data_IF_078422438231
#
_entry.id   IF_078422438231
#
_cell.length_a   1.000
_cell.length_b   1.000
_cell.length_c   1.000
_cell.angle_alpha   90.00
_cell.angle_beta   90.00
_cell.angle_gamma   90.00
#
_symmetry.space_group_name_H-M   'P 1'
#
loop_
_entity.id
_entity.type
_entity.pdbx_description
1 polymer ?
#
# COMPACT_ATOMS: atom_id res chain seq x y z
N UNK A 1 -6.55 5.88 -2.26
CA UNK A 1 -5.86 7.52 -3.18
C UNK A 1 -5.39 7.11 -3.98
N UNK A 2 -4.63 6.80 -4.74
CA UNK A 2 -3.57 6.00 -5.90
C UNK A 2 -4.42 5.16 -7.07
N UNK A 3 -5.23 4.54 -6.51
CA UNK A 3 -6.20 3.92 -7.82
C UNK A 3 -7.58 4.91 -8.60
N UNK A 4 -7.93 5.00 -9.60
CA UNK A 4 -8.93 5.14 -10.41
C UNK A 4 -9.01 7.20 -10.60
N UNK A 5 -7.57 7.69 -10.58
CA UNK A 5 -7.75 8.99 -10.81
C UNK A 5 -7.40 9.52 -12.08
N UNK A 6 -6.51 8.38 -12.90
CA UNK A 6 -5.79 8.67 -13.91
C UNK A 6 -5.86 6.99 -15.21
N UNK A 7 -5.71 7.06 -16.25
CA UNK A 7 -5.47 5.31 -16.60
C UNK A 7 -4.35 4.93 -16.57
N UNK A 8 -3.33 5.77 -16.29
CA UNK A 8 -1.73 5.43 -16.01
C UNK A 8 -1.59 4.40 -15.07
N UNK A 9 -0.34 3.58 -15.15
CA UNK A 9 0.31 2.67 -13.50
C UNK A 9 1.00 3.32 -12.77
N UNK A 10 0.48 2.91 -11.51
CA UNK A 10 1.23 3.42 -10.44
C UNK A 10 2.05 2.81 -9.36
N UNK A 11 3.28 3.21 -9.66
CA UNK A 11 4.36 2.22 -8.69
C UNK A 11 4.52 3.35 -6.97
N UNK A 12 4.23 2.33 -6.15
CA UNK A 12 4.10 3.15 -4.97
C UNK A 12 6.00 2.51 -4.47
N UNK A 13 6.69 3.22 -3.52
CA UNK A 13 7.89 2.86 -3.03
C UNK A 13 8.24 3.81 -2.01
N UNK A 14 9.05 3.02 -1.62
CA UNK A 14 10.23 4.34 -0.01
C UNK A 14 9.34 3.43 1.21
N UNK A 15 9.97 3.61 2.20
CA UNK A 15 9.83 2.49 3.81
C UNK A 15 9.01 1.17 3.82
N UNK A 16 9.27 0.03 2.55
CA UNK A 16 8.68 -1.01 2.51
C UNK A 16 9.97 -2.00 2.95
N UNK A 17 9.62 -2.27 4.45
CA UNK A 17 10.52 -3.31 5.57
C UNK A 17 10.20 -4.22 5.47
N UNK A 18 8.56 -4.82 5.51
CA UNK A 18 7.71 -6.22 5.79
C UNK A 18 6.64 -5.79 4.57
N UNK A 19 6.11 -6.88 4.67
CA UNK A 19 4.81 -7.25 3.72
C UNK A 19 3.59 -6.84 4.48
N UNK A 20 3.65 -5.94 5.35
CA UNK A 20 2.18 -4.82 6.07
C UNK A 20 2.17 -3.97 5.15
N UNK A 21 3.75 -3.48 5.06
CA UNK A 21 3.72 -2.25 4.34
C UNK A 21 3.60 -1.97 2.72
N UNK A 22 3.92 -2.92 2.43
CA UNK A 22 3.50 -3.54 1.14
C UNK A 22 2.21 -4.17 0.42
N UNK A 23 1.42 -4.15 1.59
CA UNK A 23 -0.18 -4.32 1.47
C UNK A 23 -0.97 -3.26 1.59
N UNK A 24 -0.12 -2.17 2.76
CA UNK A 24 -0.83 -0.75 2.48
C UNK A 24 -0.93 -0.54 1.33
N UNK A 25 0.04 -0.40 0.92
CA UNK A 25 0.52 0.58 -0.90
C UNK A 25 -0.44 -0.31 -1.56
N UNK A 26 -0.71 -1.30 -1.72
CA UNK A 26 -1.85 -2.47 -2.67
C UNK A 26 -2.87 -1.61 -2.29
N UNK A 27 -3.46 -1.69 -1.03
CA UNK A 27 -4.58 -0.85 -0.45
C UNK A 27 -4.94 0.22 -0.96
N UNK A 28 -4.03 1.37 -0.49
CA UNK A 28 -4.16 2.19 -0.96
C UNK A 28 -4.12 2.73 -2.59
N UNK A 29 -4.13 1.89 -3.59
CA UNK A 29 -4.23 1.60 -4.89
C UNK A 29 -2.88 1.21 -5.19
N UNK A 30 -1.80 1.14 -5.09
CA UNK A 30 -0.68 1.11 -5.78
C UNK A 30 -0.77 -0.33 -6.63
N UNK A 31 -0.65 -0.30 -7.90
CA UNK A 31 -0.10 -0.94 -9.37
C UNK A 31 0.61 -2.33 -8.77
N UNK A 32 1.97 -1.35 -8.16
CA UNK A 32 3.19 -2.09 -8.30
C UNK A 32 3.66 -1.55 -6.47
N UNK A 33 4.66 -2.08 -5.92
CA UNK A 33 5.47 -1.85 -5.25
C UNK A 33 7.06 -1.91 -4.91
N UNK A 34 7.80 -1.15 -4.77
CA UNK A 34 9.04 -0.75 -4.97
C UNK A 34 9.82 -1.44 -3.71
N UNK A 35 10.82 -2.20 -3.61
CA UNK A 35 11.74 -2.37 -2.24
C UNK A 35 12.75 -2.38 -2.95
N UNK A 36 13.55 -1.42 -1.82
CA UNK A 36 15.16 -1.40 -2.22
C UNK A 36 15.85 -1.21 -0.99
N UNK A 37 15.69 -0.07 -0.08
CA UNK A 37 16.75 -0.25 1.07
C UNK A 37 16.49 -1.53 1.80
N UNK A 38 15.44 -2.32 1.94
CA UNK A 38 14.95 -3.83 2.74
C UNK A 38 15.93 -4.65 1.57
N UNK A 39 15.73 -4.91 0.80
CA UNK A 39 16.78 -5.70 -0.13
C UNK A 39 17.88 -5.74 0.25
N UNK A 40 18.85 -4.43 0.05
CA UNK A 40 20.10 -4.21 0.54
C UNK A 40 20.85 -4.35 1.75
N UNK A 41 19.61 -4.41 2.91
CA UNK A 41 20.29 -4.63 4.20
C UNK A 41 19.98 -6.26 4.48
N UNK A 42 19.03 -6.78 3.98
CA UNK A 42 18.59 -8.16 4.54
C UNK A 42 18.68 -9.26 3.78
N UNK A 43 20.02 -8.88 2.18
CA UNK A 43 19.53 -9.30 1.32
C UNK A 43 19.12 -9.53 0.07
N UNK A 44 18.96 -10.42 -1.38
CA UNK A 44 17.78 -10.22 -1.98
C UNK A 44 16.88 -11.44 -2.13
N UNK A 45 17.59 -12.56 -0.97
CA UNK A 45 16.33 -13.76 -0.61
C UNK A 45 15.25 -12.77 0.28
N UNK A 46 15.24 -11.82 0.97
CA UNK A 46 14.26 -10.71 1.70
C UNK A 46 13.31 -10.73 0.44
N UNK A 47 13.38 -10.78 -0.61
CA UNK A 47 11.86 -10.55 -1.72
C UNK A 47 11.48 -11.51 -1.37
N UNK A 48 11.86 -12.76 -1.42
CA UNK A 48 10.85 -13.91 -0.94
C UNK A 48 9.80 -14.14 0.60
N UNK A 49 10.53 -13.85 1.16
CA UNK A 49 9.86 -13.49 2.35
C UNK A 49 8.98 -12.32 2.47
N UNK A 50 9.14 -11.23 1.64
CA UNK A 50 8.13 -10.53 1.55
C UNK A 50 6.56 -10.89 0.45
N UNK A 51 7.34 -11.80 -0.29
CA UNK A 51 6.32 -12.03 -1.18
C UNK A 51 5.20 -13.24 -0.65
N UNK A 52 5.78 -14.11 0.58
CA UNK A 52 4.79 -15.20 1.11
C UNK A 52 4.28 -14.21 2.65
N UNK A 53 4.64 -13.32 2.84
CA UNK A 53 3.77 -12.77 3.85
C UNK A 53 2.86 -11.91 3.35
N UNK A 54 2.96 -11.17 1.96
CA UNK A 54 1.50 -10.92 1.24
C UNK A 54 0.73 -12.05 0.59
N UNK A 55 1.00 -13.19 0.06
CA UNK A 55 0.07 -14.18 0.55
C UNK A 55 -0.56 -14.34 1.26
N UNK A 56 0.35 -14.85 2.65
CA UNK A 56 -0.57 -15.05 3.91
C UNK A 56 -1.60 -14.32 4.43
N UNK A 57 -1.01 -12.85 4.01
CA UNK A 57 -2.13 -11.81 4.19
C UNK A 57 -3.41 -11.78 3.92
N UNK A 58 -3.51 -11.70 2.49
CA UNK A 58 -4.47 -12.24 1.57
C UNK A 58 -5.38 -13.46 1.75
N UNK A 59 -4.38 -14.56 2.20
CA UNK A 59 -5.07 -15.65 2.34
C UNK A 59 -6.05 -15.46 3.57
N UNK A 60 -5.53 -14.93 4.36
CA UNK A 60 -5.98 -14.54 5.92
C UNK A 60 -7.27 -13.23 5.58
N UNK A 61 -7.23 -13.02 4.66
CA UNK A 61 -8.40 -11.82 4.89
C UNK A 61 -9.36 -12.18 3.77
N UNK A 62 -9.45 -13.79 2.80
CA UNK A 62 -10.03 -14.19 2.00
C UNK A 62 -10.41 -13.39 0.59
N UNK A 63 -8.99 -13.04 0.31
CA UNK A 63 -8.65 -12.25 -0.87
C UNK A 63 -7.70 -13.39 -2.19
N UNK A 64 -8.43 -13.50 -3.31
CA UNK A 64 -7.67 -14.29 -3.70
C UNK A 64 -7.06 -13.97 -4.88
N UNK A 65 -6.48 -12.43 -4.81
CA UNK A 65 -5.66 -11.81 -6.03
C UNK A 65 -5.46 -10.28 -5.31
N UNK A 66 -4.00 -9.85 -5.51
CA UNK A 66 -3.70 -8.65 -5.55
C UNK A 66 -4.50 -7.32 -6.34
N UNK A 67 -5.25 -8.29 -7.46
CA UNK A 67 -6.27 -7.39 -8.14
C UNK A 67 -7.43 -6.42 -7.22
N UNK A 68 -8.20 -8.09 -6.46
CA UNK A 68 -8.98 -8.00 -5.75
C UNK A 68 -9.04 -6.54 -4.92
N UNK A 69 -7.58 -7.05 -4.54
CA UNK A 69 -6.88 -5.90 -2.81
C UNK A 69 -6.96 -4.62 -3.43
N UNK A 70 -6.39 -3.99 -4.74
CA UNK A 70 -5.88 -3.21 -5.11
C UNK A 70 -7.25 -1.72 -5.10
N UNK A 71 -6.36 -0.71 -4.22
CA UNK A 71 -7.69 0.09 -4.14
C UNK A 71 -9.19 0.21 -3.38
N UNK A 72 -8.77 -1.10 -2.79
CA UNK A 72 -10.37 -1.60 -1.75
C UNK A 72 -10.21 -0.21 -0.40
N UNK A 73 -9.39 0.28 -0.44
CA UNK A 73 -8.67 1.62 0.86
C UNK A 73 -8.90 2.30 -0.28
N UNK A 74 -9.11 2.72 -1.12
CA UNK A 74 -8.98 3.85 -2.23
C UNK A 74 -9.67 4.77 -2.19
N UNK A 75 -9.47 5.99 -2.16
CA UNK A 75 -10.60 6.91 -2.31
C UNK A 75 -11.99 6.61 -2.65
N UNK A 76 -12.22 6.35 -3.57
CA UNK A 76 -13.36 5.89 -4.27
C UNK A 76 -14.41 5.09 -3.91
N UNK A 77 -13.51 4.13 -3.14
CA UNK A 77 -14.16 2.84 -2.35
C UNK A 77 -13.99 3.11 -0.95
N UNK A 78 -13.82 4.26 -0.14
CA UNK A 78 -14.01 4.79 1.16
C UNK A 78 -15.47 4.93 1.40
N UNK A 79 -16.16 4.16 2.38
CA UNK A 79 -17.53 4.76 2.74
C UNK A 79 -17.83 5.97 3.06
N UNK A 80 -16.83 6.48 3.25
CA UNK A 80 -16.74 8.22 3.65
C UNK A 80 -15.66 9.04 3.09
N UNK A 81 -15.61 9.28 1.85
CA UNK A 81 -14.15 10.20 1.32
C UNK A 81 -14.32 11.11 1.57
N UNK A 82 -15.15 11.93 2.24
CA UNK A 82 -14.55 13.14 3.23
C UNK A 82 -13.79 13.01 4.27
N UNK A 83 -14.20 12.27 5.26
CA UNK A 83 -13.75 11.74 6.21
C UNK A 83 -11.88 11.47 6.55
N UNK A 84 -12.10 10.69 4.97
CA UNK A 84 -10.62 10.24 4.74
C UNK A 84 -10.05 11.46 4.19
N UNK A 85 -10.47 12.21 3.65
CA UNK A 85 -9.82 13.50 3.20
C UNK A 85 -9.35 14.43 4.18
N UNK A 86 -10.06 14.81 4.87
CA UNK A 86 -10.14 15.60 6.02
C UNK A 86 -9.12 14.80 7.23
N UNK A 87 -9.10 13.19 7.52
CA UNK A 87 -8.19 12.51 8.19
C UNK A 87 -6.84 12.55 7.82
N UNK A 88 -6.38 12.66 6.25
CA UNK A 88 -5.08 12.83 6.05
C UNK A 88 -4.36 14.51 5.78
N UNK A 89 -5.62 15.53 5.56
CA UNK A 89 -5.28 16.37 5.52
C UNK A 89 -4.62 17.06 6.77
N UNK A 90 -5.65 16.70 8.09
CA UNK A 90 -5.03 16.99 9.63
C UNK A 90 -3.83 16.51 10.08
N UNK A 91 -3.33 15.15 9.01
CA UNK A 91 -2.33 14.72 9.60
C UNK A 91 -1.04 15.27 8.83
N UNK A 92 -1.10 15.98 7.42
CA UNK A 92 -0.42 16.68 6.92
C UNK A 92 -0.03 18.01 7.91
N UNK A 93 -1.13 18.62 8.52
CA UNK A 93 -0.68 20.15 9.28
C UNK A 93 -0.09 19.57 10.14
N UNK A 94 -0.56 18.57 11.01
CA UNK A 94 0.17 18.06 12.46
C UNK A 94 1.47 18.05 11.75
N UNK A 95 1.50 17.22 10.90
CA UNK A 95 3.10 17.20 10.67
C UNK A 95 3.93 18.34 10.24
N UNK A 96 3.46 19.57 9.94
CA UNK A 96 4.16 20.24 9.91
C UNK A 96 4.12 21.39 10.62
N UNK A 97 3.96 21.27 11.69
CA UNK A 97 3.81 21.84 13.15
C UNK A 97 4.56 20.83 13.81
N UNK A 98 5.56 20.14 13.97
CA UNK A 98 6.28 19.23 14.70
C UNK A 98 7.94 19.08 14.16
#
# INVERSE_FOLDING_TARGET
ILRGLTDTSLIAGGGVHNAKDAVKLLLAGADAVQVASSLLINGPEHAGALLRGVEEWLLEREYDSVDQLRGSLSQRNSPDPEAFERANYMKALVSYTS
#
